data_IF_309731065217
#
_entry.id   IF_309731065217
#
_cell.length_a   1.000
_cell.length_b   1.000
_cell.length_c   1.000
_cell.angle_alpha   90.00
_cell.angle_beta   90.00
_cell.angle_gamma   90.00
#
_symmetry.space_group_name_H-M   'P 1'
#
loop_
_entity.id
_entity.type
_entity.pdbx_description
1 polymer ?
#
# COMPACT_ATOMS: atom_id res chain seq x y z
N UNK A 1 25.72 20.00 -19.41
CA UNK A 1 25.21 21.88 -20.14
C UNK A 1 24.09 21.88 -21.37
N UNK A 2 22.96 22.31 -21.07
CA UNK A 2 22.05 23.43 -21.42
C UNK A 2 21.38 23.84 -20.78
N UNK A 3 21.53 25.66 -20.59
CA UNK A 3 20.37 26.47 -19.97
C UNK A 3 19.45 26.28 -20.57
N UNK A 4 18.09 26.42 -20.17
CA UNK A 4 17.02 27.00 -20.25
C UNK A 4 16.87 28.22 -19.64
N UNK A 5 17.02 29.67 -19.61
CA UNK A 5 16.31 30.93 -18.72
C UNK A 5 14.82 31.37 -19.13
N UNK A 6 14.14 31.13 -17.91
CA UNK A 6 12.49 31.66 -18.11
C UNK A 6 12.78 33.08 -18.16
N UNK A 7 12.27 34.16 -19.19
CA UNK A 7 12.55 35.27 -18.98
C UNK A 7 10.33 35.92 -18.99
N UNK A 8 10.51 36.27 -17.72
CA UNK A 8 8.80 36.96 -17.29
C UNK A 8 8.59 38.38 -18.15
N UNK A 9 7.65 38.17 -18.87
CA UNK A 9 6.77 39.51 -19.03
C UNK A 9 5.52 39.45 -19.13
N UNK A 10 4.70 40.49 -18.32
CA UNK A 10 3.52 41.02 -17.66
C UNK A 10 3.00 41.51 -19.31
N UNK A 11 1.58 40.90 -19.70
CA UNK A 11 0.44 41.72 -20.26
C UNK A 11 -0.71 40.25 -19.99
N UNK A 12 -1.83 41.14 -19.94
CA UNK A 12 -2.83 40.65 -19.87
C UNK A 12 -3.77 40.51 -18.11
N UNK A 13 -3.65 41.77 -17.29
CA UNK A 13 -4.85 42.34 -16.51
C UNK A 13 -5.24 43.44 -17.73
N UNK A 14 -6.67 43.40 -17.57
CA UNK A 14 -7.44 44.13 -18.06
C UNK A 14 -8.62 43.68 -19.29
N UNK A 15 -10.24 43.03 -18.39
CA UNK A 15 -10.89 42.93 -18.95
C UNK A 15 -12.19 42.48 -18.01
N UNK A 16 -12.07 42.65 -16.94
CA UNK A 16 -12.81 44.32 -16.52
C UNK A 16 -14.75 43.45 -17.16
N UNK A 17 -14.63 43.04 -15.85
CA UNK A 17 -16.76 43.35 -15.52
C UNK A 17 -17.70 43.71 -16.64
N UNK A 18 -18.41 42.70 -16.64
CA UNK A 18 -20.20 42.66 -17.04
C UNK A 18 -20.62 41.25 -16.93
N UNK A 19 -21.92 41.07 -16.74
CA UNK A 19 -22.88 41.80 -16.27
C UNK A 19 -23.69 41.23 -14.72
N UNK A 20 -23.62 41.58 -13.60
CA UNK A 20 -25.05 41.36 -13.12
C UNK A 20 -26.53 41.80 -13.68
N UNK A 21 -27.23 41.34 -12.97
CA UNK A 21 -28.50 41.76 -12.94
C UNK A 21 -29.95 41.20 -14.43
N UNK A 22 -31.01 40.14 -13.84
CA UNK A 22 -32.13 40.82 -13.81
C UNK A 22 -32.83 38.96 -13.33
N UNK A 23 -33.56 39.17 -11.53
CA UNK A 23 -34.75 39.35 -11.60
C UNK A 23 -35.47 38.02 -12.06
N UNK A 24 -36.22 37.47 -11.11
CA UNK A 24 -37.29 37.50 -10.00
C UNK A 24 -38.38 36.97 -10.38
N UNK A 25 -39.22 36.58 -9.13
CA UNK A 25 -40.58 36.18 -9.00
C UNK A 25 -41.37 35.40 -9.32
N UNK A 26 -42.23 33.86 -8.26
CA UNK A 26 -42.87 34.34 -8.27
C UNK A 26 -43.40 33.15 -7.38
N UNK A 27 -43.52 33.00 -6.12
CA UNK A 27 -44.44 32.63 -5.07
C UNK A 27 -45.75 31.60 -5.51
N UNK A 28 -46.68 30.72 -4.42
CA UNK A 28 -46.74 30.35 -3.93
C UNK A 28 -48.08 29.32 -2.73
N UNK A 29 -48.20 28.67 -2.07
CA UNK A 29 -49.21 28.08 -1.85
C UNK A 29 -49.29 26.62 -1.87
N UNK A 30 -49.77 25.68 -1.14
CA UNK A 30 -50.45 25.11 0.07
C UNK A 30 -51.46 23.83 -0.33
N UNK A 31 -51.33 23.21 0.49
CA UNK A 31 -51.14 22.87 2.30
C UNK A 31 -52.26 21.12 2.16
N UNK A 32 -51.90 20.31 3.53
CA UNK A 32 -52.93 19.65 4.18
C UNK A 32 -53.09 18.25 3.66
N UNK A 33 -53.09 17.63 3.98
CA UNK A 33 -53.56 16.08 4.42
C UNK A 33 -53.00 15.16 5.77
N UNK A 34 -53.84 15.05 6.51
CA UNK A 34 -53.65 14.80 7.42
C UNK A 34 -54.29 13.01 7.66
N UNK A 35 -53.66 12.51 8.48
CA UNK A 35 -53.46 11.05 9.19
C UNK A 35 -55.04 9.82 8.83
N UNK A 36 -54.63 8.48 8.76
CA UNK A 36 -55.12 8.01 10.00
C UNK A 36 -54.80 6.50 9.80
N UNK A 37 -54.30 5.64 11.41
CA UNK A 37 -54.29 4.48 11.61
C UNK A 37 -55.83 4.23 11.84
N UNK A 38 -56.16 2.96 11.57
CA UNK A 38 -56.26 1.95 12.76
C UNK A 38 -55.85 0.28 12.65
N UNK A 39 -56.01 -0.27 13.42
CA UNK A 39 -56.09 -0.99 14.56
C UNK A 39 -55.51 -2.00 15.00
N UNK A 40 -54.69 -2.43 16.62
CA UNK A 40 -54.74 -3.76 16.97
C UNK A 40 -56.02 -5.10 16.53
N UNK A 41 -55.12 -6.49 16.38
CA UNK A 41 -55.83 -7.59 17.03
C UNK A 41 -54.65 -8.41 17.46
N UNK A 42 -54.61 -8.79 18.73
CA UNK A 42 -54.38 -9.90 19.56
C UNK A 42 -54.90 -11.64 19.19
N UNK A 43 -53.92 -12.49 19.18
CA UNK A 43 -54.17 -13.42 19.40
C UNK A 43 -53.08 -14.36 20.51
N UNK A 44 -52.89 -14.82 21.11
CA UNK A 44 -52.29 -15.49 21.98
C UNK A 44 -52.54 -16.90 21.83
N UNK A 45 -51.41 -17.93 21.81
CA UNK A 45 -52.20 -19.15 22.40
C UNK A 45 -50.56 -19.95 23.07
N UNK A 46 -50.76 -20.19 24.24
CA UNK A 46 -49.52 -21.44 25.39
C UNK A 46 -50.28 -22.11 24.88
N UNK A 47 -49.00 -23.00 24.35
CA UNK A 47 -49.26 -24.78 25.29
C UNK A 47 -48.20 -25.61 25.71
N UNK A 48 -47.99 -25.78 27.08
CA UNK A 48 -47.04 -26.56 27.55
C UNK A 48 -46.94 -28.15 26.75
N UNK A 49 -46.27 -29.47 26.86
CA UNK A 49 -46.29 -30.46 27.20
C UNK A 49 -44.67 -30.91 27.62
N UNK A 50 -44.42 -30.73 28.78
CA UNK A 50 -43.71 -31.99 29.76
C UNK A 50 -44.36 -33.31 29.03
N UNK A 51 -43.45 -34.63 28.61
CA UNK A 51 -43.80 -35.91 29.74
C UNK A 51 -42.66 -36.76 29.80
N UNK A 52 -42.37 -37.40 30.99
CA UNK A 52 -41.34 -38.42 31.37
C UNK A 52 -41.72 -39.67 30.87
N UNK A 53 -41.38 -40.83 30.80
CA UNK A 53 -41.81 -42.20 30.84
C UNK A 53 -40.70 -43.07 31.21
N UNK A 54 -40.81 -43.98 31.96
CA UNK A 54 -39.88 -44.76 32.80
C UNK A 54 -40.47 -46.40 32.40
N UNK A 55 -39.68 -47.30 32.73
CA UNK A 55 -39.86 -48.70 32.83
C UNK A 55 -38.28 -49.88 31.51
N UNK A 56 -37.99 -50.29 31.97
CA UNK A 56 -37.88 -51.33 32.75
C UNK A 56 -36.33 -51.98 32.90
N UNK A 57 -36.18 -52.66 34.07
CA UNK A 57 -35.19 -53.91 34.09
C UNK A 57 -34.22 -55.32 33.03
N UNK A 58 -32.97 -55.19 32.99
CA UNK A 58 -32.65 -56.75 32.97
C UNK A 58 -30.65 -56.80 33.22
N UNK A 59 -30.70 -57.24 34.44
CA UNK A 59 -29.31 -58.41 35.05
C UNK A 59 -28.11 -57.91 34.54
N UNK A 60 -27.11 -57.44 36.18
CA UNK A 60 -25.90 -58.16 35.67
C UNK A 60 -24.54 -59.16 35.13
N UNK A 61 -23.77 -59.31 34.82
CA UNK A 61 -22.40 -58.95 36.29
C UNK A 61 -21.60 -58.04 35.78
N UNK A 62 -20.68 -57.89 37.60
CA UNK A 62 -19.16 -57.54 37.39
C UNK A 62 -18.08 -57.67 36.51
N UNK A 63 -17.64 -56.80 36.38
CA UNK A 63 -15.94 -56.85 36.26
C UNK A 63 -15.47 -56.01 36.74
N UNK A 64 -14.22 -56.22 37.59
CA UNK A 64 -13.10 -55.94 38.09
C UNK A 64 -12.43 -54.92 36.79
N UNK A 65 -12.47 -53.36 37.08
CA UNK A 65 -11.21 -52.61 36.38
C UNK A 65 -10.31 -51.67 37.49
N UNK A 66 -9.26 -52.17 37.28
CA UNK A 66 -8.48 -51.56 37.66
C UNK A 66 -8.10 -50.37 37.57
N UNK A 67 -7.70 -49.03 38.88
CA UNK A 67 -8.03 -47.92 38.61
C UNK A 67 -6.91 -47.37 37.19
N UNK A 68 -7.37 -47.15 35.97
CA UNK A 68 -6.62 -46.16 34.88
C UNK A 68 -6.38 -45.25 35.39
N UNK A 69 -4.92 -44.94 35.31
CA UNK A 69 -3.91 -43.48 35.55
C UNK A 69 -4.61 -42.74 34.57
N UNK A 70 -5.32 -41.68 34.79
CA UNK A 70 -5.83 -40.46 33.94
C UNK A 70 -4.48 -39.57 33.84
N UNK A 71 -3.87 -40.27 32.54
CA UNK A 71 -3.07 -39.25 32.32
C UNK A 71 -3.67 -38.53 31.94
N UNK A 72 -3.59 -36.82 32.42
CA UNK A 72 -3.48 -35.59 31.95
C UNK A 72 -3.06 -34.98 30.71
N UNK A 73 -4.04 -34.75 29.72
CA UNK A 73 -3.78 -34.52 28.96
C UNK A 73 -2.83 -32.67 29.07
N UNK A 74 -1.77 -32.94 28.32
CA UNK A 74 -1.30 -31.63 28.34
C UNK A 74 -1.86 -30.94 27.26
N UNK A 75 -2.37 -29.71 27.90
CA UNK A 75 -3.18 -28.46 27.17
C UNK A 75 -2.31 -28.17 26.16
N UNK A 76 -2.63 -28.03 24.86
CA UNK A 76 -1.61 -27.08 23.72
C UNK A 76 -0.97 -26.28 24.39
N UNK A 77 -0.19 -26.32 24.35
CA UNK A 77 0.68 -24.82 24.77
C UNK A 77 0.41 -23.99 22.93
N UNK A 78 -0.05 -23.12 23.01
CA UNK A 78 -0.41 -22.21 22.23
C UNK A 78 1.45 -21.86 21.98
N UNK A 79 1.69 -21.68 20.86
CA UNK A 79 3.08 -21.52 20.28
C UNK A 79 2.91 -19.88 20.73
N UNK A 80 4.17 -19.40 21.29
CA UNK A 80 3.96 -17.95 21.06
C UNK A 80 4.21 -17.39 20.20
N UNK A 81 3.16 -15.96 19.44
CA UNK A 81 3.58 -15.30 18.23
C UNK A 81 4.63 -14.35 18.13
N UNK A 82 5.93 -13.97 17.43
CA UNK A 82 7.01 -13.62 18.13
C UNK A 82 6.98 -12.09 17.51
N UNK A 83 5.89 -12.20 16.70
CA UNK A 83 5.56 -10.96 15.96
C UNK A 83 4.84 -9.89 17.17
N UNK A 84 4.06 -11.36 17.87
CA UNK A 84 3.00 -10.08 18.48
C UNK A 84 3.76 -9.88 20.14
N UNK A 85 4.99 -10.32 20.52
CA UNK A 85 6.05 -10.27 21.60
C UNK A 85 6.61 -9.28 21.14
N UNK A 86 7.15 -9.20 19.73
CA UNK A 86 7.75 -7.99 19.97
C UNK A 86 7.08 -6.52 19.87
N UNK A 87 5.65 -6.93 19.08
CA UNK A 87 4.80 -5.63 19.27
C UNK A 87 4.99 -4.86 20.58
N UNK A 88 4.91 -6.02 21.50
CA UNK A 88 4.25 -5.63 22.78
C UNK A 88 5.19 -5.36 23.96
N UNK A 89 6.33 -5.03 22.95
CA UNK A 89 7.86 -4.79 23.68
C UNK A 89 8.39 -3.24 22.98
N UNK A 90 7.07 -2.87 21.90
CA UNK A 90 7.48 -1.49 21.25
C UNK A 90 7.03 -0.24 22.27
N UNK A 91 7.53 0.54 22.27
CA UNK A 91 6.54 2.09 22.72
C UNK A 91 5.87 2.45 21.82
N UNK A 92 4.65 3.15 22.14
CA UNK A 92 3.76 4.06 21.07
C UNK A 92 4.75 4.91 20.02
N UNK A 93 5.70 5.53 20.33
CA UNK A 93 6.76 6.19 20.02
C UNK A 93 7.29 5.25 18.62
N UNK A 94 7.37 4.13 19.09
CA UNK A 94 8.20 3.13 18.12
C UNK A 94 7.65 2.16 17.19
N UNK A 95 6.52 2.28 17.72
CA UNK A 95 4.81 1.75 16.88
C UNK A 95 4.46 2.95 15.76
N UNK A 96 4.71 4.01 16.38
CA UNK A 96 4.06 5.23 14.95
C UNK A 96 5.01 5.43 14.14
N UNK A 97 6.51 5.28 14.79
CA UNK A 97 7.59 5.72 14.02
C UNK A 97 7.81 4.26 12.81
N UNK A 98 7.13 3.22 13.16
CA UNK A 98 7.12 1.74 11.78
C UNK A 98 5.91 2.19 11.07
N UNK A 99 5.00 3.28 11.45
CA UNK A 99 4.21 3.27 10.44
C UNK A 99 4.39 4.53 9.19
N UNK A 100 5.72 5.14 9.07
CA UNK A 100 6.22 6.17 8.52
C UNK A 100 7.05 5.33 7.81
N UNK A 101 7.18 5.80 6.26
CA UNK A 101 8.43 5.79 5.53
C UNK A 101 8.64 7.09 4.44
N UNK A 102 9.59 7.35 4.61
CA UNK A 102 10.36 8.66 4.63
C UNK A 102 11.37 9.28 3.41
N UNK A 103 11.32 10.07 2.96
CA UNK A 103 12.59 9.83 1.65
C UNK A 103 13.64 10.55 2.23
N UNK A 104 14.83 10.76 1.86
CA UNK A 104 16.17 11.37 1.93
C UNK A 104 16.63 12.37 1.20
N UNK A 105 17.37 13.35 1.18
CA UNK A 105 18.28 14.24 0.23
C UNK A 105 19.58 13.91 -0.09
N UNK A 106 19.86 14.53 -0.77
CA UNK A 106 21.07 14.48 -1.74
C UNK A 106 21.97 12.76 -1.79
N UNK A 107 23.06 12.66 -1.52
CA UNK A 107 23.69 11.24 -1.81
C UNK A 107 24.43 10.82 -0.84
N UNK A 108 24.02 11.69 0.54
CA UNK A 108 24.95 10.67 1.82
C UNK A 108 24.08 10.92 3.05
N UNK A 109 23.96 10.44 4.19
CA UNK A 109 23.48 10.60 5.27
C UNK A 109 23.57 12.20 5.28
N UNK A 110 22.46 13.26 5.64
CA UNK A 110 22.75 14.55 6.15
C UNK A 110 22.39 14.65 8.40
N UNK A 111 22.42 15.55 8.86
CA UNK A 111 21.69 15.56 9.98
C UNK A 111 20.37 15.05 10.58
N UNK A 112 19.42 15.93 9.45
CA UNK A 112 18.39 16.24 9.38
C UNK A 112 17.50 14.81 9.09
N UNK A 113 17.97 13.89 8.46
CA UNK A 113 18.17 12.22 8.09
C UNK A 113 18.40 11.36 9.44
N UNK A 114 19.08 11.59 9.71
CA UNK A 114 19.81 11.18 10.93
C UNK A 114 18.89 11.47 12.68
N UNK A 115 18.78 12.82 12.40
CA UNK A 115 17.75 12.86 13.68
C UNK A 115 15.85 12.42 13.38
N UNK A 116 15.76 12.41 11.38
CA UNK A 116 14.37 11.73 11.63
C UNK A 116 14.49 10.50 11.57
N UNK A 117 15.28 9.48 12.04
CA UNK A 117 15.53 8.08 12.19
C UNK A 117 15.89 8.01 13.54
N UNK A 118 16.65 8.07 14.54
CA UNK A 118 16.42 8.37 15.78
C UNK A 118 15.69 8.86 16.80
N UNK A 119 14.75 9.87 15.78
CA UNK A 119 13.72 10.59 17.07
C UNK A 119 12.22 10.51 16.72
N UNK A 120 11.66 10.15 15.25
CA UNK A 120 10.38 9.56 14.72
C UNK A 120 10.94 8.14 14.45
N UNK A 121 12.25 7.69 14.46
CA UNK A 121 11.91 5.54 14.59
C UNK A 121 11.48 5.49 13.25
N UNK A 122 11.15 6.03 12.45
CA UNK A 122 10.82 5.59 10.51
C UNK A 122 10.99 4.41 10.53
N UNK A 123 10.16 3.71 10.27
CA UNK A 123 9.80 1.83 9.74
C UNK A 123 10.63 2.14 8.22
N UNK A 124 10.65 2.83 7.50
CA UNK A 124 11.07 2.79 6.12
C UNK A 124 11.94 4.18 5.44
N UNK A 125 12.89 3.90 4.79
CA UNK A 125 13.36 4.96 3.77
C UNK A 125 13.07 4.64 2.37
N UNK A 126 12.30 5.90 1.50
CA UNK A 126 12.11 5.55 -0.27
C UNK A 126 13.62 6.26 -0.73
N UNK A 127 14.29 6.28 -1.70
CA UNK A 127 15.17 6.85 -2.77
C UNK A 127 14.26 7.28 -4.16
N UNK A 128 15.03 8.36 -4.47
CA UNK A 128 14.59 8.93 -5.72
C UNK A 128 15.88 9.06 -6.21
N UNK A 129 15.87 9.36 -7.89
CA UNK A 129 16.64 9.46 -8.96
C UNK A 129 17.93 9.94 -7.98
N UNK A 130 18.27 11.60 -7.44
CA UNK A 130 18.70 12.38 -6.70
C UNK A 130 19.60 11.88 -5.50
N UNK A 131 18.73 10.34 -5.29
CA UNK A 131 19.91 10.19 -4.14
C UNK A 131 20.57 8.52 -5.26
N UNK A 132 20.22 8.20 -6.36
CA UNK A 132 20.94 7.12 -6.79
C UNK A 132 21.78 7.79 -7.87
N UNK A 133 23.01 8.07 -7.36
CA UNK A 133 24.30 8.32 -8.35
C UNK A 133 25.17 7.31 -8.82
N UNK A 134 25.69 6.56 -8.13
CA UNK A 134 26.64 5.02 -8.71
C UNK A 134 26.31 4.00 -7.43
N UNK A 135 26.54 2.72 -7.71
CA UNK A 135 26.16 1.80 -7.12
C UNK A 135 26.65 1.80 -5.96
N UNK A 136 28.05 1.94 -6.09
CA UNK A 136 28.67 1.73 -4.81
C UNK A 136 27.97 2.82 -3.90
N UNK A 137 28.09 4.27 -4.28
CA UNK A 137 27.58 5.71 -3.62
C UNK A 137 26.46 5.35 -2.61
N UNK A 138 25.62 4.88 -3.84
CA UNK A 138 23.74 4.13 -3.12
C UNK A 138 24.28 3.18 -2.00
N UNK A 139 24.57 2.17 -1.90
CA UNK A 139 24.92 0.81 -1.15
C UNK A 139 25.89 1.82 0.26
N UNK A 140 26.41 2.52 -0.06
CA UNK A 140 27.09 2.86 1.11
C UNK A 140 26.24 4.05 1.84
N UNK A 141 25.57 4.38 1.18
CA UNK A 141 24.25 5.28 1.70
C UNK A 141 23.27 5.38 2.09
N UNK A 142 22.70 3.73 1.66
CA UNK A 142 22.13 2.46 2.26
C UNK A 142 22.68 2.08 3.40
N UNK A 143 23.80 2.01 3.43
CA UNK A 143 24.75 1.33 4.71
C UNK A 143 24.64 2.02 5.82
N UNK A 144 24.89 3.72 5.63
CA UNK A 144 24.75 4.42 6.71
C UNK A 144 23.41 4.76 7.20
N UNK A 145 22.49 4.65 6.49
CA UNK A 145 21.28 4.51 7.05
C UNK A 145 20.63 3.24 7.71
N UNK A 146 21.10 1.92 7.73
CA UNK A 146 20.95 0.94 8.30
C UNK A 146 21.94 1.48 9.63
N UNK A 147 22.97 1.57 9.45
CA UNK A 147 23.76 1.99 10.62
C UNK A 147 23.68 2.49 11.70
N UNK A 148 22.81 3.74 11.65
CA UNK A 148 22.06 4.73 11.91
C UNK A 148 20.93 4.09 12.65
N UNK A 149 19.98 3.59 12.20
CA UNK A 149 18.78 2.37 12.55
C UNK A 149 19.17 1.90 13.59
N UNK A 150 19.90 0.99 13.97
CA UNK A 150 20.69 0.22 15.03
C UNK A 150 21.10 0.53 16.20
N UNK A 151 20.21 1.83 16.47
CA UNK A 151 19.86 1.91 17.82
C UNK A 151 18.45 1.84 18.10
N UNK A 152 17.18 1.83 17.32
CA UNK A 152 15.77 1.36 17.00
C UNK A 152 15.89 -0.02 17.34
N UNK A 153 14.84 -0.78 17.93
CA UNK A 153 14.41 -2.61 17.80
C UNK A 153 14.23 -2.90 16.98
N UNK A 154 13.22 -2.49 15.75
CA UNK A 154 13.13 -2.90 14.46
C UNK A 154 13.80 -2.94 12.89
N UNK A 155 14.46 -3.18 12.48
CA UNK A 155 15.06 -3.21 11.01
C UNK A 155 14.58 -2.18 10.09
N UNK A 156 14.97 -1.45 9.31
CA UNK A 156 14.45 -0.57 8.81
C UNK A 156 14.17 -1.19 7.07
N UNK A 157 12.78 -0.71 6.63
CA UNK A 157 12.80 -0.87 5.00
C UNK A 157 13.26 -0.08 4.20
N UNK A 158 14.33 -0.34 3.01
CA UNK A 158 14.91 0.52 1.97
C UNK A 158 14.42 0.43 1.04
N UNK A 159 13.67 1.42 0.41
CA UNK A 159 12.77 1.18 -0.86
C UNK A 159 13.37 2.40 -2.03
N UNK A 160 12.47 1.58 -3.29
CA UNK A 160 13.07 2.41 -4.34
C UNK A 160 11.73 2.00 -5.02
N UNK A 161 11.88 2.97 -6.30
CA UNK A 161 10.80 2.52 -7.69
C UNK A 161 11.27 2.24 -8.74
N UNK A 162 11.87 0.75 -8.77
CA UNK A 162 12.48 0.30 -10.24
C UNK A 162 11.73 -0.65 -11.04
N UNK A 163 11.18 0.04 -11.35
CA UNK A 163 9.93 -0.96 -12.53
C UNK A 163 10.18 -0.90 -13.86
N UNK A 164 11.36 -0.69 -14.26
CA UNK A 164 12.48 -0.35 -15.68
C UNK A 164 11.50 0.56 -16.56
N UNK A 165 12.36 0.60 -17.95
CA UNK A 165 11.37 1.70 -18.86
C UNK A 165 11.79 3.05 -18.13
N UNK A 166 10.79 3.80 -18.12
CA UNK A 166 10.92 5.04 -17.57
C UNK A 166 11.11 5.39 -16.02
N UNK A 167 10.77 4.52 -15.93
CA UNK A 167 10.87 4.19 -14.00
C UNK A 167 11.96 3.67 -13.57
N UNK A 168 13.01 4.15 -13.60
CA UNK A 168 14.47 3.63 -12.98
C UNK A 168 14.82 4.14 -12.64
N UNK A 169 15.75 3.85 -11.19
CA UNK A 169 16.58 4.81 -10.83
C UNK A 169 18.04 4.07 -10.71
N UNK A 170 18.30 2.80 -10.87
CA UNK A 170 19.62 2.58 -11.02
C UNK A 170 20.90 3.16 -12.04
N UNK A 171 22.03 3.67 -11.85
CA UNK A 171 22.95 4.12 -12.66
C UNK A 171 23.08 3.72 -14.15
N UNK A 172 23.69 4.22 -14.91
CA UNK A 172 24.07 3.78 -16.32
C UNK A 172 24.80 2.31 -16.17
N UNK A 173 25.57 2.32 -15.06
CA UNK A 173 26.69 1.50 -15.16
C UNK A 173 25.87 -0.45 -14.49
N UNK A 174 24.29 -0.15 -14.68
CA UNK A 174 23.28 -1.02 -14.47
C UNK A 174 22.66 -1.36 -15.54
N UNK A 175 22.61 -2.67 -16.30
CA UNK A 175 21.50 -2.47 -17.59
C UNK A 175 20.28 -2.51 -17.37
N UNK A 176 20.10 -1.47 -18.45
CA UNK A 176 18.28 -1.07 -18.59
C UNK A 176 17.56 -2.23 -18.68
N UNK A 177 16.21 -2.26 -17.87
CA UNK A 177 15.45 -2.95 -18.14
C UNK A 177 14.17 -2.32 -19.18
N UNK A 178 13.52 -2.97 -20.44
CA UNK A 178 12.24 -2.42 -20.83
C UNK A 178 11.52 -1.95 -20.14
N UNK A 179 10.19 -1.44 -20.61
CA UNK A 179 8.85 -0.80 -20.33
C UNK A 179 8.05 -2.10 -20.02
N UNK A 180 7.40 -2.41 -19.09
CA UNK A 180 6.45 -3.50 -18.62
C UNK A 180 5.56 -3.73 -20.11
N UNK A 181 5.07 -2.61 -20.80
CA UNK A 181 4.39 -2.28 -21.90
C UNK A 181 5.52 -3.55 -23.10
N UNK A 182 6.67 -2.89 -23.28
CA UNK A 182 7.37 -4.24 -24.32
C UNK A 182 7.53 -5.54 -23.73
N UNK A 183 7.29 -5.61 -23.00
CA UNK A 183 7.37 -7.03 -22.08
C UNK A 183 6.31 -7.90 -22.09
N UNK A 184 5.18 -6.82 -21.72
CA UNK A 184 3.57 -7.25 -22.03
C UNK A 184 3.18 -7.33 -23.51
N UNK A 185 4.22 -6.97 -24.54
CA UNK A 185 3.60 -7.66 -25.63
C UNK A 185 4.16 -8.97 -26.19
N UNK A 186 4.78 -9.33 -25.59
CA UNK A 186 5.55 -10.82 -25.34
C UNK A 186 4.45 -11.55 -25.18
N UNK A 187 3.46 -11.24 -24.36
CA UNK A 187 2.21 -11.98 -23.54
C UNK A 187 2.98 -13.28 -23.17
N UNK A 188 4.40 -13.30 -22.80
CA UNK A 188 5.07 -14.35 -22.24
C UNK A 188 5.47 -14.39 -20.65
N UNK A 189 4.41 -14.65 -19.18
CA UNK A 189 4.69 -14.65 -18.44
C UNK A 189 6.33 -15.00 -17.65
N UNK A 190 6.61 -15.87 -18.40
CA UNK A 190 7.87 -16.42 -17.96
C UNK A 190 8.90 -15.28 -18.29
N UNK A 191 8.77 -14.80 -19.14
CA UNK A 191 9.97 -13.69 -19.75
C UNK A 191 9.48 -11.98 -18.01
N UNK A 192 8.35 -12.17 -17.72
CA UNK A 192 8.08 -11.28 -16.73
C UNK A 192 8.44 -11.28 -15.43
N UNK A 193 8.30 -12.63 -14.97
CA UNK A 193 8.95 -13.35 -13.62
C UNK A 193 10.51 -13.18 -13.94
N UNK A 194 10.91 -13.24 -14.95
CA UNK A 194 12.58 -13.24 -14.97
C UNK A 194 12.86 -11.78 -15.01
N UNK A 195 11.95 -10.65 -15.40
CA UNK A 195 12.11 -9.75 -15.41
C UNK A 195 12.29 -9.07 -13.98
N UNK A 196 11.08 -9.53 -13.01
CA UNK A 196 11.53 -9.47 -11.70
C UNK A 196 12.31 -10.07 -11.10
N UNK A 197 13.18 -10.90 -11.28
CA UNK A 197 14.66 -11.51 -10.49
C UNK A 197 15.62 -10.58 -11.03
N UNK A 198 15.51 -9.95 -12.52
CA UNK A 198 16.36 -9.01 -12.80
C UNK A 198 16.61 -7.83 -12.23
N UNK A 199 14.89 -7.29 -11.82
CA UNK A 199 14.82 -6.08 -10.88
C UNK A 199 15.31 -6.41 -9.74
N UNK A 200 14.67 -6.99 -9.29
CA UNK A 200 14.99 -8.00 -7.62
C UNK A 200 16.80 -7.42 -7.56
N UNK A 201 17.43 -8.45 -8.41
CA UNK A 201 18.92 -8.54 -8.41
C UNK A 201 19.59 -6.88 -8.28
N UNK A 202 18.81 -6.45 -9.13
CA UNK A 202 19.57 -4.65 -9.65
C UNK A 202 19.36 -3.84 -8.19
N UNK A 203 18.46 -3.78 -7.32
CA UNK A 203 17.91 -3.36 -6.61
C UNK A 203 18.78 -4.15 -4.59
N UNK A 204 18.94 -5.48 -5.01
CA UNK A 204 19.87 -5.74 -4.25
C UNK A 204 21.44 -5.06 -4.43
N UNK A 205 21.97 -4.71 -5.32
CA UNK A 205 23.28 -4.16 -5.44
C UNK A 205 23.46 -3.12 -4.63
N UNK A 206 22.23 -2.30 -4.51
CA UNK A 206 22.20 -0.76 -4.06
C UNK A 206 21.86 -0.93 -2.29
N UNK A 207 21.58 -2.10 -1.66
CA UNK A 207 20.96 -2.57 -0.28
C UNK A 207 19.95 -2.36 -0.08
N UNK A 208 18.43 -2.37 -1.01
CA UNK A 208 17.36 -2.09 -0.86
C UNK A 208 16.87 -3.74 -0.97
N UNK A 209 15.52 -3.66 -0.05
CA UNK A 209 14.60 -5.08 0.35
C UNK A 209 13.13 -4.90 0.08
N UNK A 210 12.96 -3.43 -0.15
CA UNK A 210 11.76 -3.04 -0.90
C UNK A 210 11.33 -2.64 -1.93
N UNK A 211 10.94 -2.89 -3.17
CA UNK A 211 10.59 -2.26 -4.40
C UNK A 211 9.24 -1.82 -4.91
N UNK A 212 8.96 -0.91 -5.23
CA UNK A 212 7.14 -0.39 -5.71
C UNK A 212 7.44 -0.74 -6.85
N UNK A 213 6.85 -1.96 -7.06
CA UNK A 213 6.95 -2.63 -8.10
C UNK A 213 5.85 -4.20 -7.58
N UNK A 214 5.26 -4.40 -8.60
CA UNK A 214 4.89 -4.43 -10.10
C UNK A 214 3.47 -3.37 -10.12
N UNK A 215 3.82 -2.70 -11.81
CA UNK A 215 2.43 -2.17 -11.75
C UNK A 215 1.69 -2.90 -12.42
N UNK A 216 -0.01 -2.73 -11.24
CA UNK A 216 -0.86 -3.64 -12.03
C UNK A 216 -2.17 -2.83 -12.61
N UNK A 217 -2.20 -1.23 -12.93
CA UNK A 217 -2.22 -0.76 -13.26
C UNK A 217 -3.02 -1.03 -14.84
N UNK A 218 -4.63 -1.14 -15.17
CA UNK A 218 -4.86 -1.72 -16.90
C UNK A 218 -5.05 -0.27 -17.09
N UNK A 219 -4.39 -0.23 -18.56
CA UNK A 219 -3.83 1.11 -19.49
C UNK A 219 -5.09 1.53 -20.36
N UNK A 220 -6.07 1.57 -19.66
CA UNK A 220 -7.71 1.33 -20.42
C UNK A 220 -7.70 2.61 -20.82
N UNK A 221 -7.56 4.10 -20.26
CA UNK A 221 -7.09 5.19 -21.17
C UNK A 221 -6.08 5.48 -22.08
N UNK A 222 -6.20 5.56 -23.34
CA UNK A 222 -4.71 5.52 -24.22
C UNK A 222 -4.14 7.32 -24.00
N UNK A 223 -5.17 8.01 -23.62
CA UNK A 223 -4.68 9.63 -23.03
C UNK A 223 -3.55 9.46 -21.70
N UNK A 224 -3.78 8.36 -20.86
CA UNK A 224 -3.18 8.22 -19.58
C UNK A 224 -1.93 9.56 -19.67
N UNK A 225 -1.78 10.00 -18.75
CA UNK A 225 -0.15 10.83 -19.03
C UNK A 225 0.76 9.98 -17.80
N UNK A 226 0.54 9.13 -17.10
CA UNK A 226 1.04 8.74 -16.11
C UNK A 226 1.76 7.41 -16.07
N UNK A 227 0.71 6.39 -16.48
CA UNK A 227 0.48 4.88 -16.55
C UNK A 227 1.11 4.63 -18.33
N UNK A 228 0.58 4.65 -19.34
CA UNK A 228 0.99 4.23 -19.82
C UNK A 228 1.63 2.98 -20.48
N UNK A 229 3.13 3.29 -21.35
CA UNK A 229 3.81 1.98 -20.92
C UNK A 229 4.62 1.18 -19.64
N UNK A 230 4.38 1.92 -18.70
CA UNK A 230 4.27 1.33 -17.53
C UNK A 230 3.63 0.17 -16.73
N UNK A 231 2.62 0.38 -17.86
CA UNK A 231 1.11 -0.93 -17.73
C UNK A 231 1.83 -1.91 -18.26
N UNK A 232 1.57 -3.27 -17.98
CA UNK A 232 2.15 -4.81 -19.25
C UNK A 232 1.09 -4.08 -20.31
N UNK A 233 -0.17 -3.74 -20.51
CA UNK A 233 -1.28 -3.72 -21.26
C UNK A 233 -2.69 -3.28 -21.16
N UNK A 234 -4.05 -3.50 -21.70
CA UNK A 234 -5.15 -2.66 -21.44
C UNK A 234 -6.01 -3.59 -21.49
N UNK A 235 -5.74 -4.93 -20.96
CA UNK A 235 -6.60 -5.71 -20.94
C UNK A 235 -5.93 -6.27 -18.63
N UNK A 236 -7.01 -6.37 -18.42
CA UNK A 236 -7.13 -7.15 -16.94
C UNK A 236 -6.26 -8.48 -17.15
N UNK A 237 -6.62 -9.38 -17.78
CA UNK A 237 -6.17 -10.50 -18.25
C UNK A 237 -4.91 -10.73 -18.02
N UNK A 238 -4.52 -9.68 -19.41
CA UNK A 238 -2.92 -10.09 -19.22
C UNK A 238 -1.82 -9.89 -18.39
N UNK A 239 -2.49 -8.16 -18.04
CA UNK A 239 -1.89 -7.35 -16.86
C UNK A 239 -2.04 -8.39 -15.43
N UNK A 240 -2.98 -8.93 -14.83
CA UNK A 240 -3.05 -9.95 -13.88
C UNK A 240 -1.80 -11.19 -14.22
N UNK A 241 -1.54 -11.47 -15.82
CA UNK A 241 -0.82 -12.58 -15.63
C UNK A 241 0.64 -12.19 -15.54
N UNK A 242 0.87 -11.22 -16.23
CA UNK A 242 2.30 -10.72 -16.86
C UNK A 242 2.61 -10.00 -15.11
N UNK A 243 2.11 -9.23 -14.41
CA UNK A 243 2.34 -8.45 -13.11
C UNK A 243 2.27 -9.23 -12.16
N UNK A 244 1.88 -10.70 -12.05
CA UNK A 244 1.69 -11.32 -11.30
C UNK A 244 3.15 -12.40 -10.98
N UNK A 245 3.34 -12.43 -12.60
CA UNK A 245 4.71 -13.06 -12.66
C UNK A 245 5.65 -12.16 -12.36
N UNK A 246 5.68 -11.09 -12.41
CA UNK A 246 6.93 -9.97 -12.16
C UNK A 246 7.19 -10.29 -10.48
N UNK A 247 5.89 -9.93 -9.77
CA UNK A 247 6.22 -10.53 -8.41
C UNK A 247 6.73 -11.11 -7.75
N UNK A 248 6.26 -12.62 -8.29
CA UNK A 248 7.08 -13.91 -8.41
C UNK A 248 8.23 -13.95 -7.94
N UNK A 249 9.03 -12.41 -9.59
CA UNK A 249 10.51 -12.74 -9.59
C UNK A 249 10.75 -11.87 -8.33
N UNK A 250 10.19 -11.12 -8.14
CA UNK A 250 10.53 -10.12 -6.81
C UNK A 250 10.82 -10.66 -5.70
N UNK A 251 9.77 -11.67 -5.45
CA UNK A 251 9.49 -12.89 -4.48
C UNK A 251 10.87 -13.84 -4.16
N UNK A 252 11.38 -14.14 -5.31
CA UNK A 252 12.09 -15.54 -5.54
C UNK A 252 13.15 -15.27 -5.35
N UNK A 253 13.80 -13.39 -5.27
CA UNK A 253 15.01 -13.06 -4.64
C UNK A 253 15.13 -12.66 -4.12
N UNK A 254 14.01 -12.39 -2.51
CA UNK A 254 13.80 -12.15 -1.72
C UNK A 254 13.73 -10.72 -1.18
N UNK A 255 13.25 -9.89 -2.99
CA UNK A 255 12.72 -8.21 -2.41
C UNK A 255 11.28 -8.53 -2.08
N UNK A 256 11.26 -7.49 -1.24
CA UNK A 256 9.61 -7.09 -1.14
C UNK A 256 8.91 -6.56 -2.35
N UNK A 257 7.62 -7.22 -2.77
CA UNK A 257 7.16 -6.21 -3.89
C UNK A 257 6.30 -5.78 -3.17
N UNK A 258 5.56 -4.18 -4.04
CA UNK A 258 4.74 -3.71 -3.70
C UNK A 258 3.75 -3.31 -4.87
N UNK A 259 2.51 -3.72 -5.12
CA UNK A 259 1.78 -3.64 -6.11
C UNK A 259 1.12 -2.41 -6.21
N UNK A 260 1.07 -2.32 -7.43
CA UNK A 260 0.27 -0.34 -7.62
C UNK A 260 -0.27 -0.04 -8.52
N UNK A 261 -1.08 0.81 -8.82
CA UNK A 261 -1.57 1.52 -7.78
C UNK A 261 -2.98 1.55 -7.28
N UNK A 262 -3.35 1.03 -6.31
CA UNK A 262 -4.70 0.45 -6.24
C UNK A 262 -5.45 1.95 -5.78
N UNK A 263 -7.16 1.92 -6.37
CA UNK A 263 -7.77 0.47 -6.91
C UNK A 263 -7.55 0.59 -8.34
N UNK A 264 -6.45 1.38 -9.20
CA UNK A 264 -6.38 1.29 -10.55
C UNK A 264 -6.46 2.73 -11.06
N UNK A 265 -5.24 3.03 -11.39
CA UNK A 265 -4.94 4.41 -12.20
C UNK A 265 -4.83 4.84 -13.23
N UNK A 266 -4.92 3.72 -14.29
CA UNK A 266 -5.43 3.26 -15.74
C UNK A 266 -5.60 4.11 -16.61
N UNK A 267 -7.08 4.46 -16.06
CA UNK A 267 -8.19 5.45 -16.39
C UNK A 267 -7.80 6.65 -16.23
N UNK A 268 -6.72 7.40 -15.43
CA UNK A 268 -7.03 8.72 -14.92
C UNK A 268 -6.68 9.78 -16.81
N UNK A 269 -6.99 10.97 -16.64
CA UNK A 269 -6.65 11.84 -17.41
C UNK A 269 -5.59 13.32 -16.65
N UNK A 270 -5.48 13.28 -15.60
CA UNK A 270 -4.94 13.98 -14.78
C UNK A 270 -3.82 13.29 -14.02
N UNK A 271 -2.52 13.96 -13.59
CA UNK A 271 -1.37 13.69 -13.45
C UNK A 271 -1.42 13.89 -11.77
N UNK A 272 -1.53 13.06 -10.74
CA UNK A 272 -1.79 12.85 -9.77
C UNK A 272 -0.44 13.44 -8.79
N UNK A 273 0.65 13.74 -9.30
CA UNK A 273 1.61 14.49 -9.32
C UNK A 273 1.16 16.20 -9.19
N UNK A 274 0.47 16.10 -10.45
CA UNK A 274 0.16 17.57 -10.05
C UNK A 274 -1.30 18.20 -9.91
N UNK A 275 -2.33 17.15 -9.73
CA UNK A 275 -3.52 17.52 -9.25
C UNK A 275 -4.57 16.86 -8.65
N UNK A 276 -5.64 16.55 -8.11
CA UNK A 276 -6.37 15.61 -7.87
C UNK A 276 -6.82 14.71 -8.94
N UNK A 277 -6.72 13.56 -9.56
CA UNK A 277 -7.29 12.86 -10.65
C UNK A 277 -8.88 12.46 -10.18
N UNK A 278 -9.38 12.65 -10.54
CA UNK A 278 -10.78 12.03 -10.90
C UNK A 278 -11.80 11.34 -11.94
N UNK A 279 -11.77 9.35 -11.14
CA UNK A 279 -12.61 8.50 -12.17
C UNK A 279 -14.08 8.44 -11.80
N UNK A 280 -15.00 8.24 -12.27
CA UNK A 280 -16.67 8.71 -12.23
C UNK A 280 -16.51 7.73 -12.93
N UNK A 281 -16.01 6.16 -12.23
CA UNK A 281 -17.01 5.10 -12.06
C UNK A 281 -17.01 4.60 -10.91
N UNK A 282 -18.28 3.54 -10.78
CA UNK A 282 -18.60 2.70 -10.28
C UNK A 282 -18.37 1.47 -9.67
N UNK A 283 -18.80 0.70 -8.26
CA UNK A 283 -18.13 -0.22 -7.87
C UNK A 283 -18.32 -1.36 -8.82
N UNK A 284 -18.95 -1.30 -9.53
CA UNK A 284 -19.12 -2.96 -10.42
C UNK A 284 -18.17 -2.48 -11.81
N UNK A 285 -18.35 -1.33 -12.33
CA UNK A 285 -17.12 -1.11 -13.24
C UNK A 285 -15.74 -1.37 -12.96
N UNK A 286 -15.35 -0.67 -11.69
CA UNK A 286 -14.21 -1.50 -11.41
C UNK A 286 -13.56 -2.60 -11.34
N UNK A 287 -14.84 -2.93 -10.33
CA UNK A 287 -14.69 -4.70 -10.22
C UNK A 287 -14.71 -5.60 -11.77
N UNK A 288 -15.41 -5.04 -12.72
CA UNK A 288 -14.94 -5.72 -14.10
C UNK A 288 -13.28 -5.24 -14.82
N UNK A 289 -12.83 -4.25 -14.50
CA UNK A 289 -11.60 -4.28 -14.91
C UNK A 289 -10.71 -3.76 -14.25
N UNK A 290 -10.06 -2.50 -13.39
CA UNK A 290 -9.36 -2.27 -12.53
C UNK A 290 -8.89 -3.06 -11.60
N UNK A 291 -9.79 -3.83 -10.92
CA UNK A 291 -9.81 -4.55 -9.56
C UNK A 291 -8.86 -5.84 -9.57
N UNK A 292 -9.37 -6.47 -11.14
CA UNK A 292 -9.79 -7.88 -11.29
C UNK A 292 -7.80 -8.22 -11.24
N UNK A 293 -6.80 -7.10 -11.47
CA UNK A 293 -5.27 -7.82 -11.21
C UNK A 293 -5.04 -7.53 -9.76
N UNK A 294 -5.36 -6.75 -8.89
CA UNK A 294 -4.85 -6.57 -7.80
C UNK A 294 -6.08 -7.82 -6.59
N UNK A 295 -7.31 -8.61 -7.22
CA UNK A 295 -7.95 -9.35 -6.39
C UNK A 295 -6.91 -10.76 -6.63
N UNK A 296 -6.51 -10.51 -7.86
CA UNK A 296 -5.48 -11.88 -8.48
C UNK A 296 -4.40 -11.74 -7.50
N UNK A 297 -3.61 -10.38 -7.47
CA UNK A 297 -2.09 -10.08 -6.00
C UNK A 297 -2.48 -10.92 -4.83
N UNK A 298 -4.10 -9.87 -4.47
CA UNK A 298 -4.53 -10.74 -2.67
C UNK A 298 -4.42 -12.51 -2.89
N UNK A 299 -5.02 -12.92 -3.86
CA UNK A 299 -5.39 -14.52 -3.81
C UNK A 299 -3.80 -15.10 -3.86
N UNK A 300 -2.65 -14.65 -4.41
CA UNK A 300 -1.56 -14.57 -4.41
C UNK A 300 -0.83 -14.69 -3.02
N UNK A 301 -1.23 -14.09 -2.09
CA UNK A 301 -0.60 -13.33 -1.02
C UNK A 301 0.44 -12.62 -1.22
N UNK A 302 -0.06 -11.53 -1.81
CA UNK A 302 0.83 -10.15 -2.27
C UNK A 302 1.27 -9.68 -0.64
N UNK A 303 2.26 -9.34 -0.83
CA UNK A 303 3.05 -8.44 1.02
C UNK A 303 2.85 -7.02 1.04
N UNK A 304 2.57 -6.30 -0.12
CA UNK A 304 2.14 -4.97 0.32
C UNK A 304 1.27 -4.70 -1.17
N UNK A 305 0.35 -3.61 -0.50
CA UNK A 305 -0.33 -2.97 -1.87
C UNK A 305 -0.13 -1.36 -1.82
N UNK A 306 -0.19 -0.27 -2.74
CA UNK A 306 0.01 0.77 -2.72
C UNK A 306 -1.05 1.34 -3.19
N UNK A 307 -1.65 2.43 -2.38
CA UNK A 307 -2.90 3.19 -2.62
C UNK A 307 -2.63 4.67 -3.13
N UNK A 308 -3.52 4.90 -4.37
CA UNK A 308 -2.94 6.45 -5.45
C UNK A 308 -3.94 7.00 -4.43
N UNK A 309 -3.72 8.33 -4.73
CA UNK A 309 -5.10 9.78 -4.68
C UNK A 309 -5.29 9.84 -6.05
N UNK A 310 -6.46 9.11 -6.33
CA UNK A 310 -7.88 9.10 -6.64
C UNK A 310 -8.80 9.48 -6.26
N UNK A 311 -9.78 10.56 -6.56
CA UNK A 311 -11.19 10.67 -5.79
C UNK A 311 -11.83 9.80 -6.81
N UNK A 312 -13.04 8.87 -6.75
CA UNK A 312 -13.91 8.17 -7.15
C UNK A 312 -15.09 8.78 -6.70
N UNK A 313 -15.63 9.41 -7.09
CA UNK A 313 -16.93 10.33 -6.44
C UNK A 313 -18.34 9.43 -6.21
N UNK A 314 -18.15 8.16 -7.40
CA UNK A 314 -19.33 7.19 -6.74
C UNK A 314 -19.21 6.39 -5.70
N UNK A 315 -17.77 6.22 -5.12
CA UNK A 315 -17.95 5.46 -3.98
C UNK A 315 -17.62 6.33 -2.73
N UNK A 316 -16.70 7.26 -3.34
CA UNK A 316 -16.26 8.26 -1.74
C UNK A 316 -16.20 9.70 -2.62
N UNK A 317 -17.27 10.42 -2.45
CA UNK A 317 -17.44 12.14 -2.89
C UNK A 317 -16.45 13.09 -2.36
N UNK A 318 -15.99 12.00 -0.99
CA UNK A 318 -15.37 13.18 -0.26
C UNK A 318 -13.57 13.08 0.03
N UNK A 319 -13.69 11.75 -0.12
CA UNK A 319 -12.43 11.35 0.24
C UNK A 319 -11.08 10.68 -1.24
N UNK A 320 -10.14 10.60 -1.35
CA UNK A 320 -9.23 10.10 -2.37
C UNK A 320 -8.99 8.81 -2.34
N UNK A 321 -9.30 7.64 -2.79
CA UNK A 321 -8.98 5.98 -2.51
C UNK A 321 -8.04 5.80 -1.38
N UNK A 322 -6.76 6.27 -1.41
CA UNK A 322 -6.21 6.25 0.06
C UNK A 322 -6.03 7.46 1.09
N UNK A 323 -7.43 8.23 1.49
CA UNK A 323 -7.53 8.55 2.66
C UNK A 323 -9.22 8.26 2.92
N UNK A 324 -10.02 6.77 2.13
CA UNK A 324 -11.08 6.21 1.67
C UNK A 324 -11.68 5.30 3.00
N UNK A 325 -12.27 5.24 3.82
CA UNK A 325 -12.56 3.96 4.39
C UNK A 325 -13.55 2.76 3.51
N UNK A 326 -14.27 3.84 2.52
CA UNK A 326 -15.01 2.80 1.44
C UNK A 326 -14.06 1.99 0.28
N UNK A 327 -12.88 2.34 0.40
CA UNK A 327 -11.89 2.24 -1.05
C UNK A 327 -10.78 0.84 -0.07
N UNK A 328 -10.51 1.77 0.89
CA UNK A 328 -9.79 0.78 1.55
C UNK A 328 -10.25 -0.07 3.13
N UNK A 329 -10.76 0.40 3.75
CA UNK A 329 -11.40 -1.00 5.10
C UNK A 329 -12.68 -1.42 4.19
N UNK A 330 -13.93 -1.33 3.67
CA UNK A 330 -14.56 -1.80 2.96
C UNK A 330 -14.27 -2.68 2.21
N UNK A 331 -13.50 -2.20 0.96
CA UNK A 331 -13.58 -3.12 -0.13
C UNK A 331 -11.79 -3.93 -0.19
N UNK A 332 -11.06 -3.34 0.06
CA UNK A 332 -9.26 -3.77 0.13
C UNK A 332 -9.33 -4.65 1.24
N UNK A 333 -9.16 -4.50 3.00
CA UNK A 333 -9.59 -5.07 3.92
C UNK A 333 -11.01 -6.31 4.07
N UNK A 334 -11.97 -5.23 3.94
CA UNK A 334 -13.54 -5.88 3.89
C UNK A 334 -13.79 -6.97 3.26
N UNK A 335 -14.19 -6.79 1.70
CA UNK A 335 -14.24 -7.81 0.13
C UNK A 335 -13.49 -8.62 0.25
N UNK A 336 -11.94 -8.40 -0.07
CA UNK A 336 -11.35 -8.73 -0.63
C UNK A 336 -10.09 -9.61 0.02
N UNK A 337 -10.42 -9.33 1.68
CA UNK A 337 -10.24 -10.06 2.91
C UNK A 337 -8.28 -10.23 2.51
N UNK A 338 -7.66 -8.82 1.92
CA UNK A 338 -6.40 -8.23 2.01
C UNK A 338 -6.01 -8.14 3.71
N UNK A 339 -5.01 -8.59 4.28
CA UNK A 339 -4.14 -8.99 5.65
C UNK A 339 -3.01 -8.49 5.33
N UNK A 340 -2.27 -8.33 4.08
CA UNK A 340 -0.88 -7.96 4.18
C UNK A 340 -1.14 -6.03 3.96
N UNK A 341 0.73 -5.80 4.08
CA UNK A 341 0.83 -4.06 4.43
C UNK A 341 0.04 -3.11 3.28
N UNK A 342 -0.79 -2.37 4.00
CA UNK A 342 -1.20 -1.47 3.12
C UNK A 342 -0.59 0.06 3.31
N UNK A 343 0.03 0.84 1.61
CA UNK A 343 1.00 1.87 1.83
C UNK A 343 0.34 2.83 1.12
N UNK A 344 0.42 4.02 1.37
CA UNK A 344 0.02 5.24 0.28
C UNK A 344 0.96 5.28 -0.48
N UNK A 345 0.77 5.90 -1.78
CA UNK A 345 1.29 6.95 -2.70
C UNK A 345 1.87 7.60 -1.80
N UNK A 346 2.81 8.51 -2.55
CA UNK A 346 3.26 9.93 -1.88
C UNK A 346 2.16 11.00 -1.31
N UNK A 347 1.97 11.04 0.29
CA UNK A 347 1.52 12.06 0.64
C UNK A 347 1.59 13.44 0.01
N UNK A 348 2.90 13.68 -0.44
CA UNK A 348 3.53 14.99 -0.55
C UNK A 348 3.24 15.13 -2.28
N UNK A 349 2.66 14.53 -2.69
CA UNK A 349 1.90 14.80 -4.19
C UNK A 349 0.80 15.58 -4.02
N UNK A 350 0.65 16.53 -5.44
CA UNK A 350 -0.22 17.39 -5.67
C UNK A 350 -1.32 16.96 -5.59
N UNK A 351 -1.76 15.94 -5.89
CA UNK A 351 -3.16 15.57 -5.65
C UNK A 351 -3.80 15.56 -3.76
N UNK A 352 -2.91 15.18 -2.76
CA UNK A 352 -3.14 15.45 -1.25
C UNK A 352 -2.76 16.98 -0.97
N UNK A 353 -1.16 17.42 -1.36
CA UNK A 353 -0.71 18.56 -1.18
C UNK A 353 -1.46 19.72 -1.53
N UNK A 354 -2.17 19.69 -2.21
CA UNK A 354 -3.05 21.13 -2.29
C UNK A 354 -4.46 21.31 -1.87
N UNK A 355 -4.98 19.86 -1.78
CA UNK A 355 -6.66 19.78 -1.42
C UNK A 355 -6.71 19.16 0.28
N UNK A 356 -5.72 19.33 0.83
CA UNK A 356 -6.02 18.32 1.97
C UNK A 356 -4.68 18.79 3.05
N UNK A 357 -4.75 19.22 4.41
CA UNK A 357 -3.78 19.36 5.32
C UNK A 357 -3.34 17.94 5.53
N UNK A 358 -2.29 18.04 6.04
CA UNK A 358 -1.17 16.93 5.77
C UNK A 358 -1.04 15.88 7.47
N UNK A 359 -1.71 16.97 8.40
CA UNK A 359 -2.46 16.15 9.28
C UNK A 359 -3.82 15.37 9.39
N UNK A 360 -4.85 16.38 8.65
CA UNK A 360 -5.80 15.07 8.51
C UNK A 360 -5.93 14.18 7.34
N UNK A 361 -4.88 14.28 6.82
CA UNK A 361 -4.67 13.44 5.48
C UNK A 361 -4.39 12.01 6.29
N UNK A 362 -3.14 12.33 6.95
CA UNK A 362 -2.40 11.32 8.24
C UNK A 362 -3.42 10.52 8.53
N UNK A 363 -4.79 11.08 9.46
CA UNK A 363 -5.50 10.59 10.55
C UNK A 363 -6.57 9.67 9.46
N UNK A 364 -6.63 10.56 8.66
CA UNK A 364 -7.93 10.06 7.88
C UNK A 364 -7.36 8.38 7.01
N UNK A 365 -6.06 8.52 6.64
CA UNK A 365 -5.39 7.57 6.23
C UNK A 365 -4.96 6.47 7.05
N UNK A 366 -4.89 6.51 8.17
CA UNK A 366 -4.62 5.55 9.36
C UNK A 366 -6.13 4.72 9.60
N UNK A 367 -7.14 6.05 9.89
CA UNK A 367 -8.56 5.60 10.15
C UNK A 367 -9.15 4.50 9.03
N UNK A 368 -8.57 4.84 7.59
CA UNK A 368 -9.15 4.11 6.55
C UNK A 368 -8.49 2.66 6.76
N UNK A 369 -7.51 2.50 7.37
CA UNK A 369 -6.98 0.94 7.65
C UNK A 369 -5.62 0.74 6.61
N UNK A 370 -4.87 1.83 6.46
CA UNK A 370 -3.48 1.64 5.76
C UNK A 370 -2.62 1.57 7.04
N UNK A 371 -1.49 0.95 6.31
CA UNK A 371 -0.54 0.82 7.66
C UNK A 371 0.68 1.80 7.37
N UNK A 372 1.51 1.84 6.23
CA UNK A 372 2.69 2.86 6.43
C UNK A 372 2.12 4.30 5.48
N UNK A 373 2.41 5.19 6.27
CA UNK A 373 2.39 6.48 5.04
C UNK A 373 3.96 6.94 4.45
N UNK A 374 3.28 7.03 3.16
CA UNK A 374 4.77 7.69 2.67
C UNK A 374 5.08 9.18 2.15
N UNK A 375 6.03 9.53 2.61
CA UNK A 375 6.23 11.04 2.40
C UNK A 375 7.40 11.24 2.17
N UNK A 376 7.77 11.70 0.69
CA UNK A 376 9.35 11.64 0.18
C UNK A 376 10.20 12.42 0.12
N UNK A 377 9.22 14.02 0.46
CA UNK A 377 10.26 15.14 0.32
C UNK A 377 10.44 16.38 1.08
N UNK A 378 9.76 15.90 2.34
CA UNK A 378 10.13 16.56 3.42
C UNK A 378 10.22 16.40 4.75
N UNK A 379 11.49 16.10 5.45
CA UNK A 379 11.38 15.94 7.34
C UNK A 379 10.85 16.30 8.04
N UNK A 380 10.02 17.14 7.62
CA UNK A 380 8.97 18.46 8.54
C UNK A 380 8.08 17.39 8.12
N UNK A 381 7.44 16.89 7.30
CA UNK A 381 6.18 16.28 6.98
C UNK A 381 6.59 15.44 7.73
N UNK A 382 7.31 13.98 7.67
CA UNK A 382 7.15 12.92 8.33
C UNK A 382 7.35 12.97 9.86
N UNK A 383 7.58 13.99 10.38
CA UNK A 383 7.45 14.47 11.78
C UNK A 383 6.22 15.11 11.96
N UNK A 384 5.82 16.05 11.28
CA UNK A 384 3.85 16.29 11.31
C UNK A 384 3.49 14.98 11.76
N UNK A 385 3.33 13.81 10.76
CA UNK A 385 2.84 12.68 10.46
C UNK A 385 3.00 12.38 11.96
N UNK A 386 4.42 12.17 12.23
CA UNK A 386 4.50 11.24 13.57
C UNK A 386 3.87 12.12 14.85
N UNK A 387 3.81 13.62 15.07
CA UNK A 387 3.06 14.07 16.03
C UNK A 387 1.85 13.99 16.01
N UNK A 388 1.00 14.22 15.63
CA UNK A 388 -0.96 13.94 14.34
C UNK A 388 -0.78 12.80 15.00
N UNK A 389 -0.46 11.55 14.94
CA UNK A 389 -1.00 10.40 15.04
C UNK A 389 -0.51 10.38 17.15
N UNK A 390 0.53 10.84 17.44
CA UNK A 390 0.81 10.42 19.00
C UNK A 390 -0.12 11.45 19.41
N UNK A 391 -0.87 12.71 18.93
CA UNK A 391 -1.73 13.21 19.36
C UNK A 391 -2.73 12.92 19.43
N UNK A 392 -2.94 12.06 18.36
CA UNK A 392 -4.53 11.26 18.24
C UNK A 392 -4.84 10.30 18.92
N UNK A 393 -3.48 9.12 19.15
CA UNK A 393 -3.85 8.63 20.30
C UNK A 393 -3.62 8.91 22.02
N UNK A 394 -2.86 9.65 22.20
CA UNK A 394 -2.93 10.36 23.41
C UNK A 394 -4.51 10.75 23.87
N UNK A 395 -5.22 11.20 23.30
CA UNK A 395 -6.65 12.47 23.01
C UNK A 395 -7.78 10.94 23.01
N UNK A 396 -7.06 9.84 22.66
CA UNK A 396 -8.28 8.84 22.08
C UNK A 396 -9.16 8.90 20.90
N UNK A 397 -8.28 10.09 19.95
CA UNK A 397 -9.11 9.80 18.65
C UNK A 397 -9.07 8.71 17.56
N UNK A 398 -7.52 7.65 17.70
CA UNK A 398 -7.26 7.20 17.36
C UNK A 398 -6.86 5.78 18.44
N UNK A 399 -7.42 4.77 18.44
CA UNK A 399 -7.57 3.41 19.29
C UNK A 399 -5.38 3.20 19.55
N UNK A 400 -5.32 2.73 20.78
CA UNK A 400 -4.06 2.14 20.10
C UNK A 400 -3.54 0.93 19.19
N UNK A 401 -4.46 0.22 19.56
CA UNK A 401 -5.02 -0.90 18.66
C UNK A 401 -5.09 -0.98 17.33
N UNK A 402 -5.59 -0.23 16.66
CA UNK A 402 -5.44 0.22 15.28
C UNK A 402 -4.10 0.77 14.97
N UNK A 403 -3.34 1.18 15.89
CA UNK A 403 -1.50 1.51 15.38
C UNK A 403 -1.68 0.23 15.79
N UNK A 404 -1.08 -0.84 16.61
CA UNK A 404 -1.48 -2.33 16.85
C UNK A 404 -1.54 -2.81 15.77
N UNK A 405 -2.68 -3.12 15.25
CA UNK A 405 -2.99 -3.89 13.90
C UNK A 405 -2.09 -3.71 12.90
N UNK A 406 -1.52 -2.31 12.64
CA UNK A 406 -0.93 -2.02 11.34
C UNK A 406 0.61 -2.16 11.43
N UNK A 407 1.40 -2.09 12.65
CA UNK A 407 2.73 -2.31 13.36
C UNK A 407 2.68 -4.01 13.47
N UNK A 408 1.35 -4.75 13.72
CA UNK A 408 1.98 -6.29 13.56
C UNK A 408 2.02 -6.92 12.05
N UNK A 409 1.36 -6.47 11.12
CA UNK A 409 1.46 -6.61 9.83
C UNK A 409 2.88 -5.80 8.92
N UNK A 410 3.96 -4.74 9.74
CA UNK A 410 4.78 -4.28 9.19
C UNK A 410 5.82 -5.08 10.03
N UNK A 411 5.90 -5.16 11.03
CA UNK A 411 6.52 -6.51 11.67
C UNK A 411 6.55 -7.35 10.96
N UNK A 412 5.46 -8.49 10.99
CA UNK A 412 5.37 -9.83 10.33
C UNK A 412 6.06 -9.17 9.00
N UNK A 413 6.08 -8.86 8.37
CA UNK A 413 6.41 -8.67 6.62
C UNK A 413 8.26 -8.41 6.86
N UNK A 414 8.33 -7.90 8.19
CA UNK A 414 10.23 -7.59 8.10
C UNK A 414 10.76 -8.82 8.38
N UNK A 415 9.83 -9.73 9.44
CA UNK A 415 10.26 -11.34 9.85
C UNK A 415 10.22 -12.05 8.44
N UNK A 416 8.79 -12.09 7.99
CA UNK A 416 9.08 -12.88 6.83
C UNK A 416 10.15 -13.62 6.05
N UNK A 417 10.58 -11.48 5.68
CA UNK A 417 11.84 -11.69 4.80
C UNK A 417 13.27 -11.57 5.85
N UNK A 418 13.34 -12.19 7.13
CA UNK A 418 14.19 -11.48 7.80
C UNK A 418 15.55 -10.74 8.00
N UNK A 419 14.24 -9.26 7.68
CA UNK A 419 15.10 -8.17 7.71
C UNK A 419 16.38 -7.80 8.71
N UNK A 420 17.39 -7.53 8.50
CA UNK A 420 18.49 -6.66 9.51
C UNK A 420 19.26 -5.74 8.63
N UNK A 421 19.71 -4.70 9.62
CA UNK A 421 20.55 -3.67 9.44
C UNK A 421 21.65 -4.33 9.52
N UNK A 422 22.43 -5.35 9.42
CA UNK A 422 23.44 -5.93 9.26
C UNK A 422 23.30 -6.22 7.84
N UNK A 423 22.76 -6.34 7.16
CA UNK A 423 22.27 -6.90 5.83
C UNK A 423 23.24 -5.98 4.69
N UNK A 424 24.35 -6.19 4.54
CA UNK A 424 24.98 -5.49 3.06
C UNK A 424 24.81 -5.70 1.82
N UNK A 425 24.53 -4.39 1.12
CA UNK A 425 24.61 -4.69 -0.74
C UNK A 425 25.45 -5.58 -0.94
N UNK A 426 24.89 -6.57 -2.12
CA UNK A 426 24.83 -7.86 -3.07
C UNK A 426 25.03 -8.13 -4.13
N UNK A 427 25.62 -9.11 -4.39
CA UNK A 427 25.58 -9.03 -5.56
C UNK A 427 27.21 -9.26 -6.39
N UNK A 428 26.68 -9.70 -8.23
CA UNK A 428 27.80 -9.94 -9.11
C UNK A 428 27.00 -8.54 -10.29
N UNK A 429 27.25 -7.58 -10.26
CA UNK A 429 26.62 -6.60 -11.28
C UNK A 429 27.55 -6.86 -12.72
N UNK A 430 28.55 -7.66 -12.82
CA UNK A 430 28.91 -8.13 -14.24
C UNK A 430 28.09 -9.42 -15.05
N UNK A 431 27.69 -10.45 -14.32
CA UNK A 431 27.02 -11.46 -14.28
C UNK A 431 25.46 -11.03 -14.32
N UNK A 432 25.11 -9.80 -13.88
CA UNK A 432 23.67 -9.43 -13.68
C UNK A 432 23.63 -8.44 -14.91
N UNK A 433 24.38 -7.71 -15.51
CA UNK A 433 24.39 -7.32 -16.37
C UNK A 433 24.57 -7.98 -18.07
N UNK A 434 24.85 -9.28 -17.92
CA UNK A 434 25.30 -10.05 -18.49
C UNK A 434 23.35 -10.82 -18.71
N UNK A 435 23.15 -11.74 -17.86
CA UNK A 435 21.56 -11.95 -17.53
C UNK A 435 21.02 -10.90 -18.22
N UNK A 436 20.84 -9.48 -17.72
CA UNK A 436 20.17 -8.96 -18.62
C UNK A 436 20.22 -8.53 -20.42
N UNK A 437 21.14 -8.61 -20.79
CA UNK A 437 21.46 -8.46 -22.09
C UNK A 437 20.96 -9.71 -22.59
N UNK A 438 20.75 -11.26 -22.09
CA UNK A 438 20.58 -11.97 -22.85
C UNK A 438 19.40 -12.23 -22.57
N UNK A 439 18.58 -12.07 -21.68
CA UNK A 439 16.86 -11.68 -21.63
C UNK A 439 16.10 -11.03 -22.27
N UNK A 440 16.99 -9.96 -22.78
CA UNK A 440 16.32 -8.96 -23.41
C UNK A 440 16.41 -9.23 -25.10
N UNK A 441 17.50 -9.65 -25.48
CA UNK A 441 17.44 -10.76 -26.82
C UNK A 441 16.42 -11.54 -26.88
N UNK A 442 15.40 -12.66 -25.84
CA UNK A 442 14.69 -13.36 -25.68
C UNK A 442 13.41 -12.52 -25.90
N UNK A 443 13.14 -10.96 -25.05
CA UNK A 443 12.07 -10.09 -25.46
C UNK A 443 11.83 -9.84 -26.68
N UNK A 444 13.22 -9.72 -27.48
CA UNK A 444 13.02 -8.97 -28.76
C UNK A 444 12.57 -10.01 -29.93
N UNK A 445 13.03 -11.26 -29.45
CA UNK A 445 12.71 -12.35 -30.19
C UNK A 445 11.06 -12.34 -30.16
N UNK A 446 10.48 -12.04 -29.77
CA UNK A 446 9.04 -11.99 -29.32
C UNK A 446 8.07 -11.18 -29.95
#
# INVERSE_FOLDING_TARGET
MYNYRYNSNNQWKKTLQMMCFMLGIVLLLSACGQAQKPSSATDSNINSNTDSNTGQTSSSPEQNTVPSQEQAQEEPQEEADPVQEQLSSLTLEEKIGQMILAGVQGTTLDDQAKQMIMDQKVGGIIFYANNVTTLEGTAKFVQSIKDTNQSNPVPIFMSVDQEGGKVSRMPETVESIPSNKKVGQTNDSALAETMGELLARQVQLAGFNVDFAPVLDVNSNPKNPVIGDRSFGSSAELVSRMGIAEMKGFRSEGIIPVVKHFPGHGDTSVDSHLDLPVVNKTEKQLAELEWIPFQAAVKEQVEAVMVAHILFPKLDPDHPASLSDVIIGKHLRGKFKYDGVVITDDLSMGAIAKNFKLDEAALATVKAGSDILLVAHSYESAKTIFDTLMSAVKSGEISESRIDESVYRILALKQQYKLSDDQKASGDLKQLNADIVDWRKQVDAR
#
